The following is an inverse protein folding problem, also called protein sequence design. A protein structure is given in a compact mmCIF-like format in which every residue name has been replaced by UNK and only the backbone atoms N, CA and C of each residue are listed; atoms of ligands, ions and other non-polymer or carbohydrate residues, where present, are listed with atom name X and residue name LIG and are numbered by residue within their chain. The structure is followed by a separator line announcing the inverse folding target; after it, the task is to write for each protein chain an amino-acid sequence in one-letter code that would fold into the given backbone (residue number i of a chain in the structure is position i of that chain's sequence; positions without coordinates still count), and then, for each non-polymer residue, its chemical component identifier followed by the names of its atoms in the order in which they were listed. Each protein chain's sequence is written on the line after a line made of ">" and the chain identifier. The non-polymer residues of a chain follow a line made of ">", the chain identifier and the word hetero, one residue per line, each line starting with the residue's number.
data_IF_349800928033
#
_entry.id   IF_349800928033
#
_cell.length_a   1.000
_cell.length_b   1.000
_cell.length_c   1.000
_cell.angle_alpha   90.00
_cell.angle_beta   90.00
_cell.angle_gamma   90.00
#
_symmetry.space_group_name_H-M   'P 1'
#
loop_
_entity.id
_entity.type
_entity.pdbx_description
1 polymer ?
#
# COMPACT_ATOMS: atom_id res chain seq x y z
N UNK A 1 8.61 8.63 -13.08
CA UNK A 1 8.77 8.96 -11.96
C UNK A 1 9.34 8.05 -11.39
N UNK A 2 9.19 6.58 -11.40
CA UNK A 2 9.71 5.55 -10.73
C UNK A 2 11.11 5.13 -10.60
N UNK A 3 12.11 5.41 -11.93
CA UNK A 3 13.29 5.47 -11.88
C UNK A 3 13.86 6.40 -10.93
N UNK A 4 13.47 7.31 -10.92
CA UNK A 4 13.97 8.81 -10.70
C UNK A 4 14.06 8.80 -8.99
N UNK A 5 13.72 7.87 -8.14
CA UNK A 5 13.42 7.84 -6.75
C UNK A 5 14.29 6.94 -6.44
N UNK A 6 14.44 5.39 -7.41
CA UNK A 6 14.99 4.17 -7.44
C UNK A 6 16.57 4.30 -6.15
N UNK A 7 17.45 5.31 -6.88
CA UNK A 7 18.79 5.01 -6.31
C UNK A 7 18.61 6.31 -5.00
N UNK A 8 17.95 7.09 -4.79
CA UNK A 8 17.73 7.69 -3.44
C UNK A 8 17.37 6.66 -2.47
N UNK A 9 16.47 6.48 -3.05
CA UNK A 9 15.57 5.25 -1.75
C UNK A 9 16.98 4.23 -1.38
N UNK A 10 17.52 3.47 -2.71
CA UNK A 10 18.69 2.84 -2.18
C UNK A 10 20.11 3.58 -1.47
N UNK A 11 20.18 4.74 -1.80
CA UNK A 11 21.27 5.53 -1.06
C UNK A 11 21.01 5.85 0.18
N UNK A 12 19.78 5.96 0.58
CA UNK A 12 19.25 6.60 2.12
C UNK A 12 18.90 5.47 3.01
N UNK A 13 18.55 4.04 2.45
CA UNK A 13 17.71 2.80 2.66
C UNK A 13 18.63 1.94 2.47
N UNK A 14 20.10 1.31 3.12
CA UNK A 14 20.61 -0.04 2.78
C UNK A 14 20.15 -0.90 2.58
N UNK A 15 19.59 -1.10 3.71
CA UNK A 15 19.13 -2.79 4.09
C UNK A 15 17.32 -3.03 3.70
N UNK A 16 16.71 -2.46 3.02
CA UNK A 16 15.65 -2.39 2.63
C UNK A 16 14.87 -3.51 2.84
N UNK A 17 13.70 -3.54 3.50
CA UNK A 17 12.70 -4.48 3.48
C UNK A 17 11.32 -4.04 3.32
N UNK A 18 10.67 -5.05 2.38
CA UNK A 18 9.36 -4.58 1.73
C UNK A 18 8.40 -5.64 2.80
N UNK A 19 7.22 -4.63 2.79
CA UNK A 19 6.40 -5.41 4.37
C UNK A 19 4.88 -4.97 3.84
N UNK A 20 3.99 -6.25 3.80
CA UNK A 20 2.74 -6.03 3.05
C UNK A 20 2.17 -6.28 4.85
N UNK A 21 0.89 -5.37 5.03
CA UNK A 21 0.42 -5.56 6.21
C UNK A 21 -0.89 -5.05 5.63
N UNK A 22 -2.47 -5.92 6.23
CA UNK A 22 -3.31 -5.86 5.95
C UNK A 22 -4.33 -5.95 7.08
N UNK A 23 -5.80 -5.35 6.73
CA UNK A 23 -6.51 -5.51 7.68
C UNK A 23 -7.73 -6.36 7.49
N UNK A 24 -8.78 -6.79 7.74
CA UNK A 24 -10.25 -7.64 7.54
C UNK A 24 -11.01 -6.90 6.10
N UNK A 25 -11.43 -7.17 5.49
CA UNK A 25 -12.41 -6.89 4.17
C UNK A 25 -13.25 -5.66 4.74
N UNK A 26 -13.42 -4.49 4.39
CA UNK A 26 -14.36 -3.73 4.64
C UNK A 26 -15.58 -3.70 3.55
N UNK A 27 -16.94 -3.15 4.01
CA UNK A 27 -17.77 -2.63 3.02
C UNK A 27 -17.40 -1.46 2.33
N UNK A 28 -18.11 -0.85 1.55
CA UNK A 28 -17.55 0.29 0.92
C UNK A 28 -18.37 1.53 2.00
N UNK A 29 -18.78 1.57 2.52
CA UNK A 29 -19.24 2.44 3.58
C UNK A 29 -18.16 2.43 4.56
N UNK A 30 -17.84 1.34 5.07
CA UNK A 30 -17.11 1.61 6.23
C UNK A 30 -15.18 1.78 5.12
N UNK A 31 -15.01 2.18 3.83
CA UNK A 31 -13.65 2.19 3.65
C UNK A 31 -13.31 3.28 3.92
N UNK A 32 -14.24 4.54 4.01
CA UNK A 32 -12.86 5.92 4.17
C UNK A 32 -12.30 5.99 5.65
N UNK A 33 -13.32 5.65 6.33
CA UNK A 33 -12.80 5.59 7.71
C UNK A 33 -12.09 4.61 8.01
N UNK A 34 -11.67 3.04 7.48
CA UNK A 34 -11.09 2.06 7.80
C UNK A 34 -9.55 2.55 6.85
N UNK A 35 -9.61 3.13 5.96
CA UNK A 35 -8.48 4.03 5.16
C UNK A 35 -7.99 5.48 6.67
N UNK A 36 -8.44 6.11 6.96
CA UNK A 36 -7.96 6.70 7.98
C UNK A 36 -7.65 6.17 9.74
N UNK A 37 -8.66 4.94 9.74
CA UNK A 37 -8.09 4.18 10.81
C UNK A 37 -6.38 3.69 10.86
N UNK A 38 -6.16 3.03 10.00
CA UNK A 38 -5.11 2.29 9.06
C UNK A 38 -3.83 3.06 9.29
N UNK A 39 -3.81 4.63 8.74
CA UNK A 39 -3.21 5.62 8.53
C UNK A 39 -2.70 6.19 9.76
N UNK A 40 -3.98 6.17 11.18
CA UNK A 40 -3.23 6.86 12.03
C UNK A 40 -3.20 5.34 13.26
N UNK A 41 -3.44 4.67 12.73
CA UNK A 41 -2.70 3.23 13.75
C UNK A 41 -1.62 2.82 13.26
N UNK A 42 -1.08 2.94 12.45
CA UNK A 42 0.46 3.11 12.35
C UNK A 42 1.73 4.15 12.60
N UNK A 43 0.67 5.17 12.50
CA UNK A 43 1.24 6.48 13.21
C UNK A 43 1.57 6.24 14.85
N UNK A 44 0.55 5.81 15.23
CA UNK A 44 0.69 5.39 16.56
C UNK A 44 2.00 3.82 16.92
N UNK A 45 1.62 3.02 16.33
CA UNK A 45 2.54 1.95 16.51
C UNK A 45 4.13 2.55 16.33
N UNK A 46 4.30 3.10 15.23
CA UNK A 46 5.60 3.68 15.29
C UNK A 46 5.88 4.55 15.60
N UNK A 47 5.07 5.46 16.92
CA UNK A 47 5.48 5.83 18.18
C UNK A 47 5.74 5.18 19.14
N UNK A 48 4.96 4.46 19.52
CA UNK A 48 5.08 2.90 20.29
C UNK A 48 6.55 2.61 19.89
N UNK A 49 7.21 2.08 19.27
CA UNK A 49 8.21 1.04 18.58
C UNK A 49 9.03 2.22 19.62
N UNK A 50 9.20 3.58 18.65
CA UNK A 50 10.33 4.48 18.53
C UNK A 50 10.46 4.74 20.63
N UNK A 51 9.43 4.61 21.07
CA UNK A 51 9.27 4.44 22.60
C UNK A 51 9.72 3.72 23.28
N UNK A 52 9.09 2.58 23.43
CA UNK A 52 9.24 1.64 24.21
C UNK A 52 10.61 0.92 23.34
N UNK A 53 10.98 0.31 22.05
CA UNK A 53 11.75 -0.50 21.77
C UNK A 53 13.26 0.45 21.46
N UNK A 54 13.26 1.51 21.56
CA UNK A 54 14.03 3.02 20.94
C UNK A 54 14.61 2.60 19.30
N UNK A 55 13.56 1.89 18.65
CA UNK A 55 13.96 1.89 17.18
C UNK A 55 13.11 2.88 16.27
N UNK A 56 13.88 3.62 15.57
CA UNK A 56 13.50 4.34 14.30
C UNK A 56 13.27 4.08 13.44
N UNK A 57 11.65 3.55 12.99
CA UNK A 57 11.38 3.26 11.92
C UNK A 57 11.59 4.23 10.42
N UNK A 58 12.55 3.80 9.74
CA UNK A 58 12.08 4.69 8.40
C UNK A 58 11.97 3.80 7.41
N UNK A 59 11.58 4.70 6.05
CA UNK A 59 11.04 4.07 5.12
C UNK A 59 9.92 4.81 4.22
N UNK A 60 9.07 4.08 3.58
CA UNK A 60 8.15 4.68 2.19
C UNK A 60 6.81 3.66 2.77
N UNK A 61 5.63 4.64 2.53
CA UNK A 61 4.32 3.44 3.02
C UNK A 61 3.63 4.10 1.81
N UNK A 62 2.31 3.04 1.29
CA UNK A 62 1.63 3.36 0.43
C UNK A 62 0.19 2.44 0.40
N UNK A 63 -0.65 3.40 0.23
CA UNK A 63 -1.86 2.21 -0.06
C UNK A 63 -2.43 1.82 -1.07
N UNK A 64 -2.87 0.42 -0.96
CA UNK A 64 -3.02 -0.10 -2.06
C UNK A 64 -5.03 -0.56 -1.47
N UNK A 65 -5.66 -0.26 -2.34
CA UNK A 65 -7.24 -1.36 -2.17
C UNK A 65 -7.70 -1.95 -3.47
N UNK A 66 -7.72 -3.37 -3.07
CA UNK A 66 -8.52 -4.25 -3.81
C UNK A 66 -9.93 -4.12 -3.69
N UNK A 67 -10.56 -4.22 -4.56
CA UNK A 67 -12.34 -4.54 -4.81
C UNK A 67 -12.58 -6.23 -5.35
N UNK A 68 -12.89 -6.88 -4.24
CA UNK A 68 -13.66 -8.07 -4.84
C UNK A 68 -15.15 -7.29 -5.25
N UNK A 69 -15.52 -8.04 -6.57
CA UNK A 69 -16.75 -8.20 -7.30
C UNK A 69 -17.73 -9.14 -6.78
N UNK A 70 -17.20 -10.41 -6.16
CA UNK A 70 -18.39 -11.45 -5.91
C UNK A 70 -18.22 -11.31 -4.53
N UNK A 71 -17.73 -10.89 -3.67
CA UNK A 71 -17.97 -10.47 -2.33
C UNK A 71 -18.74 -8.92 -2.33
N UNK A 72 -18.41 -8.51 -2.61
CA UNK A 72 -18.66 -6.75 -2.54
C UNK A 72 -18.51 -6.11 -1.56
N UNK A 73 -16.55 -6.21 -1.59
CA UNK A 73 -15.89 -6.14 -0.08
C UNK A 73 -14.72 -5.24 -0.56
N UNK A 74 -14.13 -4.42 -0.12
CA UNK A 74 -12.58 -3.82 -0.09
C UNK A 74 -10.97 -4.65 0.61
N UNK A 75 -10.45 -4.58 0.25
CA UNK A 75 -9.46 -5.26 0.84
C UNK A 75 -7.87 -4.08 0.68
N UNK A 76 -7.91 -3.58 2.30
CA UNK A 76 -7.23 -2.41 2.21
C UNK A 76 -5.47 -3.10 2.52
N UNK A 77 -4.76 -2.84 2.09
CA UNK A 77 -3.67 -2.96 2.16
C UNK A 77 -3.01 -1.83 2.50
N UNK A 78 -1.65 -2.33 3.29
CA UNK A 78 -0.07 -0.82 3.39
C UNK A 78 0.83 -1.89 3.09
N UNK A 79 1.53 -1.05 2.14
CA UNK A 79 3.20 -1.46 1.38
C UNK A 79 4.20 -0.29 2.47
N UNK A 80 4.88 -1.40 2.38
CA UNK A 80 5.97 -0.63 2.94
C UNK A 80 7.50 -0.73 2.34
N UNK A 81 8.56 0.05 2.18
CA UNK A 81 10.03 -0.50 2.20
C UNK A 81 10.60 -0.05 3.61
N UNK A 82 10.56 -0.47 3.99
CA UNK A 82 11.37 -0.25 5.79
C UNK A 82 12.90 -0.47 5.90
N UNK A 83 13.56 0.15 6.12
CA UNK A 83 15.34 0.19 6.74
C UNK A 83 15.20 -0.84 7.80
N UNK A 84 16.40 -1.96 7.80
CA UNK A 84 16.30 -2.95 8.85
C UNK A 84 15.22 -3.74 8.85
N UNK A 85 15.77 -5.38 8.77
CA UNK A 85 14.59 -6.56 9.08
C UNK A 85 13.76 -6.12 10.52
N UNK A 86 14.87 -5.76 11.77
CA UNK A 86 14.06 -6.09 12.73
C UNK A 86 13.27 -4.44 13.15
N UNK A 87 12.83 -3.48 12.29
CA UNK A 87 12.04 -2.37 12.22
C UNK A 87 11.01 -3.25 11.64
N UNK A 88 11.28 -3.65 10.50
CA UNK A 88 10.10 -4.14 9.82
C UNK A 88 9.19 -5.43 10.41
N UNK A 89 9.93 -6.55 11.20
CA UNK A 89 9.49 -7.32 12.00
C UNK A 89 8.85 -6.83 13.35
N UNK A 90 9.39 -5.83 13.63
CA UNK A 90 8.47 -5.02 14.48
C UNK A 90 7.34 -4.86 14.33
N UNK A 91 7.35 -3.62 13.43
CA UNK A 91 6.02 -3.17 12.61
C UNK A 91 4.87 -4.16 12.61
N UNK A 92 5.05 -5.65 12.15
CA UNK A 92 4.25 -6.73 11.59
C UNK A 92 3.87 -6.92 12.99
N UNK A 93 5.01 -7.26 14.31
CA UNK A 93 4.08 -7.52 15.26
C UNK A 93 3.36 -6.76 15.86
N UNK A 94 3.06 -5.19 16.01
CA UNK A 94 2.82 -4.27 16.83
C UNK A 94 1.55 -4.15 15.61
N UNK A 95 1.39 -3.95 14.25
CA UNK A 95 0.05 -4.43 13.91
C UNK A 95 -0.69 -5.50 13.84
N UNK A 96 -0.09 -7.14 14.33
CA UNK A 96 -1.40 -8.11 14.58
C UNK A 96 -1.72 -8.29 15.70
N UNK A 97 -0.86 -7.18 16.72
CA UNK A 97 -1.14 -6.93 18.26
C UNK A 97 -2.60 -6.04 18.46
N UNK A 98 -2.55 -4.64 17.22
CA UNK A 98 -3.50 -4.02 17.08
C UNK A 98 -5.05 -4.69 16.13
N UNK A 99 -4.58 -5.68 15.26
CA UNK A 99 -5.45 -6.34 14.40
C UNK A 99 -5.34 -7.55 14.33
N UNK A 100 -6.04 -8.00 15.70
CA UNK A 100 -6.11 -9.14 16.54
C UNK A 100 -7.02 -10.11 15.16
N UNK A 101 -8.10 -10.24 14.75
CA UNK A 101 -8.82 -10.10 13.41
C UNK A 101 -7.63 -10.55 12.04
N UNK A 102 -6.46 -9.99 11.90
CA UNK A 102 -5.89 -9.90 10.62
C UNK A 102 -5.18 -11.42 10.32
N UNK A 103 -5.47 -11.68 9.45
CA UNK A 103 -4.47 -13.36 8.76
C UNK A 103 -3.09 -12.90 9.07
N UNK A 104 -2.75 -13.68 9.63
CA UNK A 104 -1.43 -13.90 9.85
C UNK A 104 -0.21 -13.95 8.67
N UNK A 105 -0.58 -15.16 7.87
CA UNK A 105 0.13 -15.11 7.01
C UNK A 105 -0.47 -14.47 5.54
N UNK A 106 -1.12 -13.21 5.31
CA UNK A 106 -1.54 -11.91 4.51
C UNK A 106 -0.07 -10.74 5.17
N UNK A 107 0.43 -11.16 6.54
CA UNK A 107 1.54 -10.10 6.77
C UNK A 107 2.81 -10.71 6.39
N UNK A 108 3.49 -9.85 5.51
CA UNK A 108 4.59 -10.37 5.16
C UNK A 108 5.78 -9.11 5.25
N UNK A 109 7.27 -10.12 5.58
CA UNK A 109 8.34 -9.33 5.67
C UNK A 109 9.20 -9.88 4.77
N UNK A 110 9.48 -9.25 3.58
CA UNK A 110 10.79 -9.50 2.58
C UNK A 110 11.86 -9.08 2.69
N UNK A 111 12.93 -9.12 2.42
CA UNK A 111 13.99 -8.95 1.74
C UNK A 111 13.38 -7.59 -0.04
N UNK A 112 13.70 -6.41 0.17
CA UNK A 112 13.65 -5.65 -1.10
C UNK A 112 14.21 -6.34 -2.16
N UNK A 113 13.43 -6.30 -3.38
CA UNK A 113 14.03 -5.91 -4.18
C UNK A 113 14.06 -5.24 -5.36
N UNK A 114 14.61 -5.57 -6.32
CA UNK A 114 13.95 -4.26 -7.59
C UNK A 114 12.88 -4.40 -7.99
N UNK A 115 12.70 -5.68 -7.94
CA UNK A 115 10.58 -6.30 -8.57
C UNK A 115 10.09 -5.52 -7.60
N UNK A 116 10.05 -5.76 -5.80
CA UNK A 116 9.03 -5.13 -4.78
C UNK A 116 9.23 -3.67 -4.55
N UNK A 117 10.03 -2.96 -5.26
CA UNK A 117 10.32 -1.54 -5.20
C UNK A 117 9.05 -1.20 -6.50
N UNK A 118 9.36 -1.41 -7.63
CA UNK A 118 8.49 -1.23 -8.39
C UNK A 118 6.92 -1.43 -8.45
N UNK A 119 6.80 -2.67 -7.56
CA UNK A 119 5.35 -3.00 -7.16
C UNK A 119 5.28 -1.61 -6.15
N UNK A 120 5.91 -1.29 -5.43
CA UNK A 120 5.01 -0.45 -4.39
C UNK A 120 5.07 0.93 -5.43
N UNK A 121 5.49 1.03 -6.60
CA UNK A 121 5.19 2.51 -7.05
C UNK A 121 4.20 1.91 -8.18
N UNK A 122 3.55 1.11 -8.37
CA UNK A 122 2.74 0.44 -9.73
C UNK A 122 1.46 1.50 -9.24
N UNK A 123 0.33 0.31 -8.92
CA UNK A 123 -1.11 1.18 -8.62
C UNK A 123 -1.56 1.33 -7.29
N UNK A 124 -2.19 2.65 -6.80
CA UNK A 124 -2.82 2.87 -5.50
C UNK A 124 -4.23 1.98 -5.31
N UNK A 125 -4.73 1.47 -6.66
CA UNK A 125 -5.78 0.87 -6.74
C UNK A 125 -6.07 0.08 -7.71
N UNK A 126 -6.19 -1.04 -7.35
CA UNK A 126 -6.30 -2.24 -8.13
C UNK A 126 -7.41 -3.06 -8.26
N UNK A 127 -8.40 -2.40 -9.93
CA UNK A 127 -9.66 -2.88 -9.78
C UNK A 127 -10.07 -3.96 -10.93
N UNK A 128 -9.06 -4.64 -11.17
CA UNK A 128 -8.84 -5.62 -12.43
C UNK A 128 -8.18 -7.02 -11.53
N UNK A 129 -9.06 -7.74 -11.22
CA UNK A 129 -8.60 -9.14 -10.78
C UNK A 129 -8.56 -10.27 -12.35
N UNK A 130 -8.23 -11.38 -12.56
CA UNK A 130 -8.22 -12.24 -13.47
C UNK A 130 -9.30 -12.61 -14.10
N UNK A 131 -10.13 -12.45 -13.01
CA UNK A 131 -11.14 -13.14 -13.47
C UNK A 131 -12.42 -12.30 -14.08
N UNK A 132 -11.87 -10.84 -14.00
CA UNK A 132 -12.86 -9.51 -14.66
C UNK A 132 -12.55 -9.75 -16.10
N UNK A 133 -11.77 -10.59 -16.53
CA UNK A 133 -11.44 -10.82 -17.89
C UNK A 133 -11.83 -11.71 -18.65
N UNK A 134 -13.40 -11.88 -19.25
CA UNK A 134 -13.67 -13.09 -20.07
C UNK A 134 -13.50 -12.63 -21.09
N UNK A 135 -12.81 -13.92 -21.58
CA UNK A 135 -12.55 -14.12 -23.75
C UNK A 135 -13.55 -14.52 -23.84
N UNK A 136 -14.00 -13.88 -25.07
CA UNK A 136 -15.04 -13.75 -25.87
C UNK A 136 -14.67 -14.67 -26.73
N UNK A 137 -15.67 -15.47 -27.21
CA UNK A 137 -15.78 -16.67 -28.52
C UNK A 137 -14.62 -15.97 -29.68
N UNK A 138 -15.02 -14.48 -29.70
CA UNK A 138 -14.53 -14.12 -31.32
C UNK A 138 -13.19 -13.58 -30.69
N UNK A 139 -11.82 -13.94 -29.67
CA UNK A 139 -10.89 -13.43 -29.10
C UNK A 139 -10.73 -12.20 -28.62
N UNK A 140 -12.09 -11.50 -28.64
CA UNK A 140 -12.16 -10.24 -27.98
C UNK A 140 -12.33 -10.63 -26.02
N UNK A 141 -11.19 -9.42 -25.56
CA UNK A 141 -11.23 -9.51 -24.06
C UNK A 141 -12.34 -8.60 -23.00
N UNK A 142 -13.15 -8.78 -22.39
CA UNK A 142 -14.37 -8.14 -22.25
C UNK A 142 -13.23 -7.79 -20.89
N UNK A 143 -13.80 -6.44 -20.09
CA UNK A 143 -13.34 -5.92 -19.09
C UNK A 143 -14.49 -5.74 -17.80
N UNK A 144 -14.45 -6.53 -16.96
CA UNK A 144 -15.42 -6.09 -15.68
C UNK A 144 -15.11 -4.51 -15.19
N UNK A 145 -15.67 -3.57 -15.90
CA UNK A 145 -15.07 -1.76 -15.28
C UNK A 145 -16.21 -2.07 -14.14
N UNK A 146 -15.59 -1.62 -12.55
CA UNK A 146 -16.45 -1.25 -11.57
C UNK A 146 -16.65 -0.06 -11.52
N UNK A 147 -17.08 1.14 -12.18
CA UNK A 147 -16.80 2.25 -11.89
C UNK A 147 -17.51 2.71 -10.52
N UNK A 148 -18.15 2.22 -9.82
CA UNK A 148 -18.95 2.47 -8.68
C UNK A 148 -18.10 2.16 -7.29
N UNK A 149 -17.31 0.79 -8.00
CA UNK A 149 -16.36 0.92 -6.58
C UNK A 149 -14.58 1.54 -6.72
N UNK A 150 -14.69 2.07 -8.19
CA UNK A 150 -13.96 3.35 -8.34
C UNK A 150 -14.19 4.20 -7.30
N UNK A 151 -14.87 4.51 -7.52
CA UNK A 151 -15.63 5.87 -7.05
C UNK A 151 -15.72 5.79 -5.72
N UNK A 152 -16.16 4.77 -5.19
CA UNK A 152 -16.15 4.46 -3.64
C UNK A 152 -14.28 4.46 -3.32
N UNK A 153 -13.37 3.81 -3.56
CA UNK A 153 -12.14 3.47 -3.30
C UNK A 153 -11.31 5.27 -3.67
N UNK A 154 -11.80 5.75 -4.53
CA UNK A 154 -11.56 7.34 -4.85
C UNK A 154 -11.82 8.61 -3.45
N UNK A 155 -13.45 8.39 -3.58
CA UNK A 155 -13.68 9.42 -2.13
C UNK A 155 -12.86 8.51 -0.91
N UNK A 156 -12.75 7.56 -0.52
CA UNK A 156 -11.63 6.58 0.75
C UNK A 156 -10.65 7.31 0.42
N UNK A 157 -9.91 7.63 -0.58
CA UNK A 157 -8.41 8.21 -0.46
C UNK A 157 -8.44 9.41 -0.99
N UNK A 158 -9.51 10.11 -1.16
CA UNK A 158 -9.56 11.50 -1.15
C UNK A 158 -8.64 12.30 -0.10
N UNK A 159 -7.97 13.16 -0.93
CA UNK A 159 -7.13 13.90 0.10
C UNK A 159 -6.07 13.32 1.39
N UNK A 160 -6.02 12.12 0.87
CA UNK A 160 -5.45 11.04 1.95
C UNK A 160 -4.03 10.87 0.85
N UNK A 161 -2.93 10.82 1.71
CA UNK A 161 -1.59 10.52 0.87
C UNK A 161 -0.68 9.51 0.54
N UNK A 162 -1.64 8.48 -0.84
CA UNK A 162 -1.60 7.76 -0.68
C UNK A 162 -0.30 6.73 -0.61
N UNK A 163 0.78 7.56 -1.21
CA UNK A 163 2.05 7.21 -1.10
C UNK A 163 3.08 8.39 -0.28
N UNK A 164 3.97 8.06 0.88
CA UNK A 164 4.50 9.05 2.05
C UNK A 164 5.85 8.41 2.30
N UNK A 165 7.03 8.93 2.27
CA UNK A 165 7.93 8.68 3.37
C UNK A 165 7.83 9.36 4.58
N UNK A 166 8.35 8.91 5.31
CA UNK A 166 8.72 8.68 6.94
C UNK A 166 10.55 8.09 7.48
N UNK A 167 10.72 9.31 8.60
CA UNK A 167 11.99 9.18 8.85
C UNK A 167 12.78 9.25 8.10
N UNK A 168 12.49 9.85 6.78
CA UNK A 168 13.68 9.90 5.77
C UNK A 168 13.30 11.43 5.63
N UNK A 169 14.30 12.04 4.60
CA UNK A 169 14.49 13.42 4.20
C UNK A 169 13.64 13.39 2.75
N UNK A 170 13.21 12.33 1.77
CA UNK A 170 12.88 12.49 0.85
C UNK A 170 11.58 13.25 0.79
N UNK A 171 11.33 13.79 -0.08
CA UNK A 171 10.30 14.51 -0.20
C UNK A 171 9.70 13.47 -1.86
N UNK A 172 8.56 12.60 -1.11
CA UNK A 172 8.16 11.89 -2.42
C UNK A 172 7.22 12.73 -2.96
N UNK A 173 7.25 13.67 -3.83
CA UNK A 173 6.12 14.71 -4.55
C UNK A 173 5.79 13.58 -5.24
N UNK A 174 3.65 13.79 -5.41
CA UNK A 174 2.98 13.21 -6.17
C UNK A 174 3.18 14.63 -6.93
N UNK A 175 3.95 15.04 -7.80
CA UNK A 175 4.04 16.23 -8.88
C UNK A 175 3.44 15.55 -9.97
N UNK A 176 2.27 15.26 -10.48
CA UNK A 176 1.76 15.18 -11.80
C UNK A 176 2.24 15.87 -12.80
N UNK A 177 3.73 16.64 -13.07
CA UNK A 177 4.29 17.60 -13.39
C UNK A 177 4.78 17.18 -14.81
N UNK A 178 4.78 16.01 -15.10
CA UNK A 178 5.03 15.47 -16.60
C UNK A 178 4.40 14.13 -17.20
N UNK A 179 3.11 14.01 -17.44
CA UNK A 179 2.24 13.42 -18.17
C UNK A 179 2.34 14.80 -19.49
N UNK A 180 3.25 14.76 -20.13
CA UNK A 180 3.27 15.46 -21.54
C UNK A 180 2.31 14.02 -22.44
N UNK A 181 1.12 14.61 -22.30
CA UNK A 181 0.04 13.91 -23.60
C UNK A 181 1.11 13.93 -24.81
N UNK A 182 2.05 12.85 -25.06
CA UNK A 182 2.11 13.15 -26.82
C UNK A 182 0.51 12.57 -27.05
N UNK A 183 0.35 13.81 -27.97
CA UNK A 183 -1.05 13.57 -29.03
C UNK A 183 -0.11 12.79 -30.60
#
# INVERSE_FOLDING_TARGET
>A
MIKKYYPIIRSELPDLHFVTLTIPNVKGEDLKQAVSDVILNFQRIKNKIRMRDQVKIKGIRKIEVTYNPSRNDYHLHLHFLIESRNAAELLKKEWLLRYPDALEFLQDVVKANDGSIIELLKYTAKLVNKNDYTRLDNGRIEIGIHAKALDIIFQALYRKRTYQGFGIKLKLNEDVEELKSEV
#
